data_IF_932937864088
#
_entry.id   IF_932937864088
#
_cell.length_a   1.000
_cell.length_b   1.000
_cell.length_c   1.000
_cell.angle_alpha   90.00
_cell.angle_beta   90.00
_cell.angle_gamma   90.00
#
_symmetry.space_group_name_H-M   'P 1'
#
loop_
_entity.id
_entity.type
_entity.pdbx_description
1 polymer ?
#
# COMPACT_ATOMS: atom_id res chain seq x y z
N UNK A 1 0.11 21.11 -32.67
CA UNK A 1 0.51 19.96 -31.35
C UNK A 1 -0.94 19.57 -31.28
N UNK A 2 -0.65 17.93 -31.12
CA UNK A 2 -1.78 17.41 -30.78
C UNK A 2 -2.53 17.72 -29.27
N UNK A 3 -4.20 17.91 -29.31
CA UNK A 3 -5.10 18.12 -28.44
C UNK A 3 -5.47 16.89 -28.04
N UNK A 4 -5.87 16.72 -26.99
CA UNK A 4 -7.45 15.99 -26.59
C UNK A 4 -7.93 16.62 -25.77
N UNK A 5 -9.62 16.55 -25.70
CA UNK A 5 -10.68 16.94 -25.00
C UNK A 5 -11.05 16.17 -24.26
N UNK A 6 -11.17 16.47 -22.70
CA UNK A 6 -11.42 15.03 -22.05
C UNK A 6 -12.23 16.17 -20.98
N UNK A 7 -13.23 15.58 -20.14
CA UNK A 7 -13.75 15.94 -18.65
C UNK A 7 -12.91 16.07 -17.82
N UNK A 8 -12.11 14.68 -17.80
CA UNK A 8 -11.21 14.66 -16.38
C UNK A 8 -10.11 14.21 -17.14
N UNK A 9 -8.61 14.92 -16.79
CA UNK A 9 -7.41 13.97 -16.94
C UNK A 9 -6.89 13.60 -15.73
N UNK A 10 -6.22 12.40 -15.50
CA UNK A 10 -5.89 11.90 -14.42
C UNK A 10 -4.25 11.40 -14.89
N UNK A 11 -3.28 11.94 -14.02
CA UNK A 11 -1.91 12.01 -13.65
C UNK A 11 -1.46 10.48 -13.21
N UNK A 12 -0.80 9.29 -13.89
CA UNK A 12 -0.54 8.44 -12.95
C UNK A 12 -1.43 7.61 -13.01
N UNK A 13 -1.62 6.27 -13.54
CA UNK A 13 -2.53 5.32 -13.41
C UNK A 13 -1.78 4.11 -12.16
N UNK A 14 -1.64 4.93 -11.35
CA UNK A 14 -1.68 3.65 -9.69
C UNK A 14 -2.53 3.67 -9.48
N UNK A 15 -3.08 2.89 -8.47
CA UNK A 15 -4.84 2.04 -8.21
C UNK A 15 -5.41 3.28 -7.27
N UNK A 16 -5.00 4.07 -6.87
CA UNK A 16 -5.98 5.62 -6.50
C UNK A 16 -6.56 6.14 -8.02
N UNK A 17 -6.13 6.48 -8.51
CA UNK A 17 -5.98 7.22 -10.26
C UNK A 17 -6.90 5.88 -11.20
N UNK A 18 -6.72 4.59 -11.34
CA UNK A 18 -7.77 3.52 -11.84
C UNK A 18 -8.76 3.59 -11.09
N UNK A 19 -8.92 3.71 -9.60
CA UNK A 19 -10.30 3.32 -8.99
C UNK A 19 -10.94 4.78 -9.34
N UNK A 20 -10.42 5.82 -9.20
CA UNK A 20 -11.18 7.08 -9.99
C UNK A 20 -11.27 7.00 -10.88
N UNK A 21 -10.59 6.75 -11.93
CA UNK A 21 -10.46 6.80 -13.37
C UNK A 21 -11.88 5.72 -14.02
N UNK A 22 -11.73 4.52 -13.49
CA UNK A 22 -13.09 3.59 -13.59
C UNK A 22 -14.48 4.07 -13.38
N UNK A 23 -14.46 4.65 -12.09
CA UNK A 23 -15.52 5.11 -11.21
C UNK A 23 -15.73 6.26 -12.35
N UNK A 24 -15.18 7.30 -12.74
CA UNK A 24 -16.01 8.21 -13.49
C UNK A 24 -16.15 7.73 -14.85
N UNK A 25 -15.13 7.46 -15.65
CA UNK A 25 -15.52 6.71 -16.91
C UNK A 25 -16.48 5.39 -16.83
N UNK A 26 -17.36 5.31 -15.83
CA UNK A 26 -18.60 4.13 -15.93
C UNK A 26 -19.71 5.24 -15.40
N UNK A 27 -19.37 6.29 -14.89
CA UNK A 27 -20.48 7.36 -14.87
C UNK A 27 -20.31 8.13 -15.41
N UNK A 28 -19.66 8.03 -17.24
CA UNK A 28 -20.14 8.43 -18.56
C UNK A 28 -19.28 9.80 -18.89
N UNK A 29 -18.48 10.09 -18.07
CA UNK A 29 -17.16 11.25 -17.99
C UNK A 29 -15.94 10.72 -19.13
N UNK A 30 -15.86 11.59 -19.94
CA UNK A 30 -14.38 11.35 -21.01
C UNK A 30 -13.34 11.36 -20.02
N UNK A 31 -12.60 9.82 -19.97
CA UNK A 31 -11.48 10.03 -18.44
C UNK A 31 -10.15 10.19 -19.11
N UNK A 32 -9.02 10.23 -19.49
CA UNK A 32 -7.86 10.53 -20.01
C UNK A 32 -6.78 10.22 -19.07
N UNK A 33 -6.10 8.79 -18.84
CA UNK A 33 -5.43 8.44 -17.61
C UNK A 33 -3.87 8.80 -18.78
N UNK A 34 -2.84 9.53 -17.88
CA UNK A 34 -1.65 9.59 -18.44
C UNK A 34 -0.56 8.80 -17.43
N UNK A 35 -0.07 8.20 -17.97
CA UNK A 35 1.12 7.25 -17.61
C UNK A 35 2.38 6.84 -18.02
N UNK A 36 3.96 7.68 -17.53
CA UNK A 36 4.79 7.71 -17.88
C UNK A 36 5.87 6.57 -17.69
N UNK A 37 5.33 5.38 -17.28
CA UNK A 37 5.72 3.99 -17.57
C UNK A 37 5.08 3.12 -18.74
N UNK A 38 5.71 2.06 -19.18
CA UNK A 38 5.06 1.23 -19.87
C UNK A 38 3.86 -0.04 -19.57
N UNK A 39 3.29 0.46 -18.30
CA UNK A 39 2.36 -0.47 -17.64
C UNK A 39 1.71 0.37 -16.67
N UNK A 40 0.53 -0.25 -16.25
CA UNK A 40 -0.09 0.47 -15.26
C UNK A 40 -0.01 -0.13 -13.82
N UNK A 41 -0.38 0.46 -12.84
CA UNK A 41 -0.78 0.10 -11.77
C UNK A 41 0.10 0.47 -10.71
N UNK A 42 1.43 0.88 -10.85
CA UNK A 42 2.56 1.57 -10.34
C UNK A 42 3.21 0.54 -9.06
N UNK A 43 2.64 0.84 -7.79
CA UNK A 43 3.31 -0.18 -7.19
C UNK A 43 1.85 -1.41 -6.72
N UNK A 44 1.27 -1.23 -7.49
CA UNK A 44 -0.16 -2.49 -7.41
C UNK A 44 0.09 -3.19 -8.09
N UNK A 45 0.63 -3.86 -9.20
CA UNK A 45 1.08 -4.68 -10.02
C UNK A 45 1.73 -5.97 -10.05
N UNK A 46 1.51 -6.35 -10.86
CA UNK A 46 2.76 -8.01 -11.00
C UNK A 46 3.36 -7.60 -12.15
N UNK A 47 4.31 -8.28 -12.70
CA UNK A 47 5.02 -8.60 -13.77
C UNK A 47 5.70 -9.88 -13.56
N UNK A 48 5.80 -10.45 -14.64
CA UNK A 48 6.88 -11.66 -15.06
C UNK A 48 8.43 -11.53 -15.15
N UNK A 49 8.74 -11.79 -14.51
CA UNK A 49 10.23 -11.74 -14.23
C UNK A 49 11.43 -13.35 -14.04
N UNK A 50 11.88 -13.64 -15.11
CA UNK A 50 12.44 -14.89 -15.07
C UNK A 50 11.41 -15.89 -14.44
N UNK A 51 10.28 -15.76 -15.74
CA UNK A 51 9.05 -16.75 -14.79
C UNK A 51 8.59 -17.02 -14.23
N UNK A 52 8.81 -16.00 -12.68
CA UNK A 52 7.60 -15.67 -11.71
C UNK A 52 7.35 -14.91 -11.99
N UNK A 53 5.91 -14.11 -11.28
CA UNK A 53 5.50 -13.82 -10.94
C UNK A 53 5.65 -12.39 -9.83
N UNK A 54 5.95 -11.49 -9.62
CA UNK A 54 6.72 -11.02 -9.35
C UNK A 54 5.91 -9.76 -8.80
N UNK A 55 5.22 -9.18 -7.69
CA UNK A 55 4.88 -7.74 -7.51
C UNK A 55 5.58 -6.94 -7.55
N UNK A 56 4.81 -5.42 -7.84
CA UNK A 56 5.94 -4.53 -7.76
C UNK A 56 5.93 -3.71 -6.29
N UNK A 57 4.89 -3.88 -5.70
CA UNK A 57 5.51 -4.05 -3.77
C UNK A 57 4.14 -4.97 -3.65
N UNK A 58 3.01 -4.20 -3.60
CA UNK A 58 1.98 -5.05 -3.11
C UNK A 58 1.41 -6.46 -3.62
N UNK A 59 1.07 -7.53 -3.01
CA UNK A 59 0.85 -8.83 -3.57
C UNK A 59 -0.53 -9.03 -3.07
N UNK A 60 -1.25 -8.70 -2.69
CA UNK A 60 -2.50 -9.02 -2.13
C UNK A 60 -3.29 -7.82 -1.83
N UNK A 61 -5.53 -7.96 -1.98
CA UNK A 61 -6.28 -7.32 -1.79
C UNK A 61 -6.31 -7.46 0.30
N UNK A 62 -5.78 -6.39 0.90
CA UNK A 62 -6.04 -6.92 1.93
C UNK A 62 -7.25 -6.93 3.18
N UNK A 63 -8.50 -6.50 2.57
CA UNK A 63 -9.48 -6.57 3.16
C UNK A 63 -10.13 -7.54 2.60
N UNK A 64 -9.94 -8.15 1.79
CA UNK A 64 -10.79 -9.37 0.58
C UNK A 64 -11.66 -8.48 -0.07
N UNK A 65 -13.10 -9.01 0.18
CA UNK A 65 -13.94 -8.34 -0.47
C UNK A 65 -14.64 -7.28 0.01
N UNK A 66 -13.97 -6.71 1.49
CA UNK A 66 -14.32 -5.70 1.24
C UNK A 66 -13.34 -4.28 1.44
N UNK A 67 -12.00 -5.24 0.24
CA UNK A 67 -11.07 -3.72 0.23
C UNK A 67 -11.35 -2.85 -1.19
N UNK A 68 -11.30 -1.60 -0.56
CA UNK A 68 -11.89 -0.26 -1.52
C UNK A 68 -11.38 -0.79 -2.83
N UNK A 69 -10.51 -2.07 -3.35
CA UNK A 69 -10.37 -2.15 -4.89
C UNK A 69 -11.14 -3.18 -5.44
N UNK A 70 -11.48 -4.33 -4.34
CA UNK A 70 -12.58 -5.20 -4.66
C UNK A 70 -14.02 -4.29 -4.86
N UNK A 71 -14.43 -3.62 -4.16
CA UNK A 71 -15.42 -3.00 -4.00
C UNK A 71 -16.19 -1.92 -5.16
N UNK A 72 -14.80 -1.34 -5.34
CA UNK A 72 -14.49 -0.62 -6.97
C UNK A 72 -14.71 -1.28 -8.28
N UNK A 73 -14.40 -2.77 -7.98
CA UNK A 73 -14.58 -3.30 -9.50
C UNK A 73 -15.70 -4.07 -9.02
N UNK A 74 -16.63 -4.15 -8.34
CA UNK A 74 -17.86 -4.60 -8.18
C UNK A 74 -19.05 -3.56 -8.74
N UNK A 75 -18.72 -2.52 -8.16
CA UNK A 75 -19.52 -1.37 -8.15
C UNK A 75 -19.45 -0.58 -9.53
N UNK A 76 -18.11 -1.04 -10.68
CA UNK A 76 -18.43 -0.48 -11.59
C UNK A 76 -18.66 -1.80 -12.88
N UNK A 77 -19.06 -3.04 -12.55
CA UNK A 77 -19.06 -4.20 -12.93
C UNK A 77 -17.77 -4.23 -13.87
N UNK A 78 -16.74 -4.82 -13.48
CA UNK A 78 -15.41 -4.77 -14.10
C UNK A 78 -15.27 -6.26 -14.42
N UNK A 79 -16.11 -7.13 -13.98
CA UNK A 79 -16.49 -9.06 -14.08
C UNK A 79 -15.74 -9.48 -13.01
N UNK A 80 -15.91 -10.59 -13.12
CA UNK A 80 -14.98 -11.40 -11.93
C UNK A 80 -13.81 -11.93 -12.13
N UNK A 81 -12.75 -11.45 -10.63
CA UNK A 81 -11.52 -12.02 -10.87
C UNK A 81 -11.51 -13.48 -10.12
N UNK A 82 -10.82 -14.19 -10.71
CA UNK A 82 -9.74 -15.59 -9.58
C UNK A 82 -9.42 -15.49 -8.94
N UNK A 83 -9.75 -15.26 -7.50
CA UNK A 83 -8.77 -15.10 -6.27
C UNK A 83 -8.95 -16.17 -5.20
N UNK A 84 -7.87 -16.27 -4.02
CA UNK A 84 -7.92 -17.06 -3.38
C UNK A 84 -7.18 -16.01 -2.12
N UNK A 85 -8.09 -16.71 -1.19
CA UNK A 85 -7.38 -16.53 0.29
C UNK A 85 -6.23 -17.18 0.93
N UNK A 86 -5.29 -17.14 1.73
CA UNK A 86 -4.40 -17.97 2.82
C UNK A 86 -5.18 -19.23 3.49
N UNK A 87 -6.36 -19.42 3.45
CA UNK A 87 -7.04 -20.03 4.29
C UNK A 87 -6.90 -19.99 5.74
N UNK A 88 -6.77 -20.88 6.62
CA UNK A 88 -6.57 -20.79 7.98
C UNK A 88 -5.24 -21.89 8.55
N UNK A 89 -4.16 -21.15 9.36
CA UNK A 89 -3.93 -19.77 9.70
C UNK A 89 -3.87 -18.90 8.74
N UNK A 90 -4.19 -17.91 8.83
CA UNK A 90 -3.86 -16.73 8.10
C UNK A 90 -2.58 -15.90 8.13
N UNK A 91 -2.12 -16.45 9.32
CA UNK A 91 -0.71 -16.03 10.06
C UNK A 91 -0.32 -17.06 10.99
N UNK A 92 1.04 -17.16 11.24
CA UNK A 92 1.93 -17.07 12.45
C UNK A 92 2.94 -16.25 13.17
N UNK A 93 3.31 -16.86 14.56
CA UNK A 93 4.35 -15.52 14.90
C UNK A 93 5.59 -16.88 15.50
N UNK A 94 7.01 -16.49 15.14
CA UNK A 94 7.74 -16.80 15.57
C UNK A 94 8.01 -15.87 16.55
N UNK A 95 8.22 -16.43 18.09
CA UNK A 95 8.63 -15.32 19.56
C UNK A 95 8.84 -16.45 20.12
N UNK A 96 10.53 -16.03 20.38
CA UNK A 96 11.99 -16.88 21.20
C UNK A 96 11.63 -18.02 20.47
N UNK A 97 11.93 -18.27 19.49
CA UNK A 97 12.56 -19.04 18.61
C UNK A 97 11.23 -20.01 18.27
N UNK A 98 10.17 -20.12 18.70
CA UNK A 98 8.99 -21.00 18.20
C UNK A 98 7.96 -20.48 17.79
N UNK A 99 7.21 -20.86 17.03
CA UNK A 99 6.12 -20.81 16.07
C UNK A 99 4.69 -21.25 16.85
N UNK A 100 4.05 -19.62 16.84
CA UNK A 100 2.80 -20.00 17.05
C UNK A 100 1.99 -19.77 16.33
N UNK A 101 0.17 -20.53 16.30
CA UNK A 101 -0.70 -19.91 15.00
C UNK A 101 -1.50 -18.79 15.30
N UNK A 102 -1.76 -18.46 15.06
CA UNK A 102 -2.82 -17.35 15.04
C UNK A 102 -4.16 -17.46 14.95
N UNK A 103 -4.90 -17.76 16.41
CA UNK A 103 -6.21 -18.30 16.23
C UNK A 103 -6.91 -17.50 15.68
N UNK A 104 -8.20 -17.80 15.38
CA UNK A 104 -9.44 -17.22 14.74
C UNK A 104 -10.14 -16.16 15.63
N UNK A 105 -10.37 -16.77 16.82
CA UNK A 105 -11.10 -16.10 17.89
C UNK A 105 -9.96 -15.69 19.19
N UNK A 106 -9.76 -14.55 19.30
CA UNK A 106 -8.87 -13.77 20.56
C UNK A 106 -7.41 -13.85 20.86
N UNK A 107 -7.01 -14.26 19.09
CA UNK A 107 -5.29 -13.96 18.65
C UNK A 107 -4.63 -12.99 19.32
N UNK A 108 -5.24 -12.13 19.69
CA UNK A 108 -4.51 -11.19 19.90
C UNK A 108 -3.89 -11.42 21.61
N UNK A 109 -5.08 -11.41 22.81
CA UNK A 109 -4.87 -12.33 23.70
C UNK A 109 -3.85 -12.96 23.69
N UNK A 110 -4.53 -14.14 23.16
CA UNK A 110 -3.40 -15.52 23.04
C UNK A 110 -1.86 -15.37 22.90
N UNK A 111 -1.65 -14.63 22.32
CA UNK A 111 0.22 -14.07 21.81
C UNK A 111 0.49 -13.41 22.70
N UNK A 112 -0.10 -12.20 23.55
CA UNK A 112 0.16 -11.72 24.62
C UNK A 112 0.45 -12.67 25.65
N UNK A 113 -0.28 -13.69 26.11
CA UNK A 113 -0.30 -14.51 27.20
C UNK A 113 1.24 -15.63 26.49
N UNK A 114 1.52 -15.81 25.56
CA UNK A 114 2.76 -16.39 25.24
C UNK A 114 3.84 -15.04 25.01
N UNK A 115 3.61 -14.25 25.15
CA UNK A 115 4.82 -12.90 24.88
C UNK A 115 4.91 -12.85 26.75
N UNK A 116 4.53 -13.16 27.63
CA UNK A 116 4.39 -12.74 29.20
C UNK A 116 3.46 -13.51 29.86
N UNK A 117 4.15 -14.05 31.08
CA UNK A 117 3.82 -14.64 32.13
C UNK A 117 2.47 -13.99 33.12
N UNK A 118 2.51 -12.55 33.26
CA UNK A 118 1.68 -11.55 34.07
C UNK A 118 0.86 -11.42 33.14
N UNK A 119 -0.31 -12.34 33.48
CA UNK A 119 -1.93 -12.10 33.05
C UNK A 119 -1.88 -11.07 33.33
N UNK A 120 -2.17 -9.99 34.52
CA UNK A 120 -2.32 -8.86 34.76
C UNK A 120 -1.76 -7.54 33.60
N UNK A 121 -0.33 -7.81 33.63
CA UNK A 121 -0.26 -7.14 32.54
C UNK A 121 -0.76 -7.53 30.62
N UNK A 122 -1.16 -8.53 30.60
CA UNK A 122 -1.76 -8.81 29.76
C UNK A 122 -3.01 -8.02 29.93
N UNK A 123 -3.53 -8.32 30.93
CA UNK A 123 -5.21 -7.75 30.43
C UNK A 123 -5.01 -6.15 30.53
N UNK A 124 -4.10 -4.91 31.28
CA UNK A 124 -3.64 -4.12 31.41
C UNK A 124 -3.62 -3.49 29.92
N UNK A 125 -3.01 -4.30 28.66
CA UNK A 125 -2.77 -4.02 27.22
C UNK A 125 -3.88 -4.39 26.74
N UNK A 126 -4.50 -5.42 27.12
CA UNK A 126 -5.74 -5.83 26.07
C UNK A 126 -6.82 -4.36 26.56
N UNK A 127 -7.33 -4.10 27.91
CA UNK A 127 -8.30 -3.05 28.31
C UNK A 127 -7.97 -1.77 27.42
N UNK A 128 -6.48 -1.49 27.76
CA UNK A 128 -5.88 -0.31 27.48
C UNK A 128 -6.30 -0.41 25.30
N UNK A 129 -6.19 -0.93 24.82
CA UNK A 129 -6.48 -1.09 23.37
C UNK A 129 -8.17 -1.72 23.34
N UNK A 130 -8.76 -1.95 23.90
CA UNK A 130 -10.27 -2.44 24.27
C UNK A 130 -10.59 -0.65 24.50
N UNK A 131 -10.10 0.64 25.44
CA UNK A 131 -10.65 1.78 25.58
C UNK A 131 -10.02 3.03 24.37
N UNK A 132 -8.90 2.28 23.58
CA UNK A 132 -8.19 3.47 22.61
C UNK A 132 -9.26 2.65 21.55
N UNK A 133 -9.77 1.89 21.15
CA UNK A 133 -10.78 1.59 20.05
C UNK A 133 -11.76 2.39 20.45
N UNK A 134 -12.63 3.00 21.36
CA UNK A 134 -13.94 4.05 21.90
C UNK A 134 -13.68 5.49 22.01
N UNK A 135 -12.12 5.43 22.50
CA UNK A 135 -11.64 6.87 22.58
C UNK A 135 -10.09 7.15 22.01
N UNK A 136 -9.86 6.97 20.73
CA UNK A 136 -8.38 7.35 20.07
C UNK A 136 -7.39 7.67 20.80
N UNK A 137 -6.39 7.65 20.86
CA UNK A 137 -5.08 8.53 21.49
C UNK A 137 -4.76 9.61 20.38
N UNK A 138 -4.38 10.71 20.98
CA UNK A 138 -3.88 11.58 20.42
C UNK A 138 -2.70 11.39 19.14
N UNK A 139 -2.85 11.65 18.52
CA UNK A 139 -2.12 11.92 16.81
C UNK A 139 -0.53 11.71 17.18
N UNK A 140 -0.20 13.00 18.05
CA UNK A 140 1.24 13.05 18.72
C UNK A 140 1.93 12.10 18.95
N UNK A 141 0.92 11.08 19.39
CA UNK A 141 1.88 10.09 20.63
C UNK A 141 1.98 8.96 19.65
N UNK A 142 3.26 8.25 19.14
CA UNK A 142 3.55 7.41 19.00
C UNK A 142 3.32 5.96 19.54
N UNK A 143 2.75 5.14 18.37
CA UNK A 143 2.24 3.69 19.35
C UNK A 143 3.48 3.13 20.18
N UNK A 144 4.18 3.05 20.16
CA UNK A 144 5.27 2.68 21.07
C UNK A 144 5.20 3.58 22.40
N UNK A 145 5.42 4.71 22.54
CA UNK A 145 5.33 5.18 23.65
C UNK A 145 3.93 5.36 24.35
N UNK A 146 2.90 5.58 23.36
CA UNK A 146 1.34 4.65 24.04
C UNK A 146 1.30 3.67 24.52
N UNK A 147 1.75 2.15 24.05
CA UNK A 147 2.00 1.10 24.86
C UNK A 147 2.96 0.59 26.09
N UNK A 148 4.27 1.57 25.89
CA UNK A 148 4.63 1.76 27.08
C UNK A 148 4.01 2.26 28.27
N UNK A 149 3.08 2.93 28.14
CA UNK A 149 2.06 3.40 29.35
C UNK A 149 1.67 2.06 30.21
N UNK A 150 1.36 1.18 29.41
CA UNK A 150 0.96 -0.75 29.84
C UNK A 150 1.75 -1.24 30.21
N UNK A 151 2.61 -1.64 29.35
CA UNK A 151 3.70 -2.73 29.27
C UNK A 151 5.27 -2.37 29.51
N UNK A 152 5.94 -2.67 29.59
CA UNK A 152 7.58 -2.51 29.52
C UNK A 152 8.05 -3.90 28.97
N UNK A 153 7.30 -5.06 28.53
CA UNK A 153 7.83 -6.36 27.91
C UNK A 153 8.33 -6.25 26.80
N UNK A 154 9.22 -6.43 26.35
CA UNK A 154 9.73 -6.22 24.80
C UNK A 154 9.10 -7.15 23.50
N UNK A 155 9.06 -8.11 24.17
CA UNK A 155 8.40 -9.41 23.73
C UNK A 155 7.11 -9.10 23.16
N UNK A 156 5.74 -7.96 24.31
CA UNK A 156 5.12 -7.61 23.63
C UNK A 156 5.18 -6.77 22.62
N UNK A 157 6.29 -5.61 22.80
CA UNK A 157 6.48 -4.71 21.92
C UNK A 157 6.84 -4.90 20.72
N UNK A 158 7.42 -6.12 20.70
CA UNK A 158 7.98 -6.70 19.25
C UNK A 158 6.93 -7.77 18.28
N UNK A 159 5.75 -8.27 19.07
CA UNK A 159 5.02 -8.23 18.69
C UNK A 159 4.09 -7.50 17.52
N UNK A 160 3.67 -5.97 18.16
CA UNK A 160 3.09 -5.11 17.52
C UNK A 160 4.17 -4.19 16.63
N UNK A 161 5.30 -4.41 16.31
CA UNK A 161 6.44 -3.77 15.86
C UNK A 161 6.29 -4.73 14.55
N UNK A 162 6.37 -6.15 14.77
CA UNK A 162 6.15 -6.75 13.57
C UNK A 162 5.11 -7.03 12.53
N UNK A 163 3.69 -6.30 13.40
CA UNK A 163 2.74 -5.99 12.74
C UNK A 163 2.48 -4.99 11.94
N UNK A 164 2.95 -3.83 12.59
CA UNK A 164 3.18 -2.36 12.18
C UNK A 164 3.77 -2.26 11.05
N UNK A 165 5.51 -2.95 11.23
CA UNK A 165 6.22 -3.16 10.09
C UNK A 165 5.37 -3.54 9.06
N UNK A 166 5.22 -4.96 8.86
CA UNK A 166 4.00 -5.64 8.21
C UNK A 166 2.93 -5.04 6.92
N UNK A 167 2.17 -4.14 7.87
CA UNK A 167 0.92 -3.56 7.88
C UNK A 167 1.00 -2.29 7.01
N UNK A 168 1.64 -1.24 8.30
CA UNK A 168 1.94 -0.17 7.48
C UNK A 168 3.05 0.48 7.10
N UNK A 169 4.06 -0.60 6.69
CA UNK A 169 5.66 -0.18 6.32
C UNK A 169 6.47 0.72 7.05
N UNK A 170 5.78 0.90 8.28
CA UNK A 170 6.60 1.80 9.38
C UNK A 170 7.02 1.01 10.87
N UNK A 171 7.59 1.38 11.57
CA UNK A 171 8.12 1.36 12.73
C UNK A 171 7.43 1.80 14.11
N UNK A 172 6.85 1.04 14.97
CA UNK A 172 6.15 1.61 16.60
C UNK A 172 6.46 2.81 16.84
N UNK A 173 7.44 3.24 16.97
CA UNK A 173 8.08 4.55 17.22
C UNK A 173 7.97 5.79 16.34
N UNK A 174 7.20 5.62 14.96
CA UNK A 174 7.05 6.34 13.87
C UNK A 174 5.49 6.32 13.61
N UNK A 175 5.02 5.91 13.95
CA UNK A 175 3.18 5.73 13.72
C UNK A 175 2.71 6.13 15.04
N UNK A 176 1.79 6.97 14.66
CA UNK A 176 0.71 7.36 15.44
C UNK A 176 -0.19 6.46 16.01
N UNK A 177 -0.28 5.84 17.35
CA UNK A 177 -1.19 5.41 18.41
C UNK A 177 -2.72 5.10 17.42
N UNK A 178 -3.15 6.34 17.19
CA UNK A 178 -4.77 6.61 16.70
C UNK A 178 -4.68 5.73 15.87
N UNK A 179 -3.48 6.04 14.46
CA UNK A 179 -3.75 5.38 13.33
C UNK A 179 -3.56 3.84 13.73
N UNK A 180 -2.77 3.35 14.19
CA UNK A 180 -2.49 1.75 14.68
C UNK A 180 -4.26 1.71 15.17
N UNK A 181 -4.36 2.07 16.27
CA UNK A 181 -5.87 1.14 16.74
C UNK A 181 -6.80 1.58 15.80
N UNK A 182 -6.85 2.60 14.45
CA UNK A 182 -7.85 2.87 13.60
C UNK A 182 -7.52 1.30 12.55
N UNK A 183 -6.68 1.17 12.20
CA UNK A 183 -5.69 0.10 11.71
C UNK A 183 -6.24 -1.36 11.99
N UNK A 184 -6.38 -1.65 13.59
CA UNK A 184 -7.29 -2.84 14.10
C UNK A 184 -8.53 -2.33 13.62
N UNK A 185 -9.22 -1.38 13.86
CA UNK A 185 -10.82 -1.67 13.55
C UNK A 185 -10.99 -1.84 12.43
N UNK A 186 -10.08 -1.33 11.53
CA UNK A 186 -10.21 -1.69 10.70
C UNK A 186 -10.53 -3.30 9.69
N UNK A 187 -9.50 -3.84 10.23
CA UNK A 187 -9.55 -5.58 10.33
C UNK A 187 -10.31 -6.30 10.81
N UNK A 188 -11.53 -5.49 12.09
CA UNK A 188 -11.78 -6.62 13.01
C UNK A 188 -13.31 -6.86 11.86
N UNK A 189 -13.18 -8.36 11.74
CA UNK A 189 -14.01 -9.25 11.29
C UNK A 189 -13.94 -9.30 9.79
N UNK A 190 -12.12 -9.17 9.20
CA UNK A 190 -11.84 -8.91 7.94
C UNK A 190 -10.50 -9.57 8.06
N UNK A 191 -10.95 -10.90 7.91
CA UNK A 191 -9.32 -11.96 8.30
C UNK A 191 -9.03 -12.31 6.37
N UNK A 192 -9.83 -12.29 5.65
CA UNK A 192 -9.80 -12.65 4.34
C UNK A 192 -8.91 -12.14 3.10
N UNK A 193 -7.56 -12.28 3.59
CA UNK A 193 -6.97 -11.65 2.20
C UNK A 193 -6.75 -12.12 1.01
N UNK A 194 -7.09 -11.63 0.05
CA UNK A 194 -7.16 -12.46 -1.13
C UNK A 194 -5.90 -11.90 -2.45
N UNK A 195 -5.47 -12.83 -3.15
CA UNK A 195 -4.14 -13.21 -4.30
C UNK A 195 -5.48 -13.21 -5.50
N UNK A 196 -4.99 -12.63 -6.85
CA UNK A 196 -5.12 -12.86 -7.82
C UNK A 196 -4.21 -14.12 -8.51
N UNK A 197 -5.02 -14.76 -9.26
CA UNK A 197 -4.63 -16.14 -10.06
C UNK A 197 -3.04 -15.65 -11.04
N UNK A 198 -2.95 -14.59 -11.70
CA UNK A 198 -2.11 -13.88 -12.44
C UNK A 198 -1.07 -12.75 -11.35
N UNK A 199 -1.27 -12.84 -10.04
CA UNK A 199 -1.37 -11.40 -9.54
C UNK A 199 -2.08 -10.41 -9.47
N UNK A 200 -1.57 -8.84 -8.73
CA UNK A 200 -2.00 -7.64 -9.13
C UNK A 200 -2.37 -7.43 -10.09
N UNK A 201 -2.08 -7.96 -11.31
CA UNK A 201 -2.10 -7.71 -12.39
C UNK A 201 -3.51 -7.62 -13.20
N UNK A 202 -4.27 -8.92 -12.72
CA UNK A 202 -5.36 -9.22 -13.30
C UNK A 202 -6.50 -7.85 -12.65
N UNK A 203 -6.61 -7.41 -11.78
CA UNK A 203 -6.89 -6.26 -10.96
C UNK A 203 -6.73 -4.88 -12.05
N UNK A 204 -5.52 -4.58 -12.36
CA UNK A 204 -5.22 -3.39 -13.10
C UNK A 204 -5.69 -3.92 -14.53
N UNK A 205 -5.28 -5.45 -15.44
CA UNK A 205 -6.25 -5.44 -16.26
C UNK A 205 -7.61 -5.10 -16.39
N UNK A 206 -8.26 -5.32 -15.59
CA UNK A 206 -9.79 -5.28 -15.10
C UNK A 206 -10.14 -3.84 -15.40
N UNK A 207 -9.49 -2.79 -14.48
CA UNK A 207 -9.44 -1.53 -15.18
C UNK A 207 -9.24 -1.46 -15.99
N UNK A 208 -8.22 -1.75 -16.75
CA UNK A 208 -7.51 -0.77 -18.01
C UNK A 208 -8.56 -1.82 -18.92
N UNK A 209 -9.56 -2.47 -19.07
CA UNK A 209 -10.20 -3.19 -19.93
C UNK A 209 -11.92 -2.13 -19.45
N UNK A 210 -12.15 -2.25 -18.50
CA UNK A 210 -13.67 -1.25 -18.09
C UNK A 210 -12.98 -0.08 -18.89
N UNK A 211 -12.18 0.97 -18.05
CA UNK A 211 -11.81 2.61 -19.05
C UNK A 211 -12.00 2.34 -20.33
N UNK A 212 -10.78 1.60 -21.42
CA UNK A 212 -11.54 1.50 -22.56
C UNK A 212 -12.96 1.15 -23.11
N UNK A 213 -13.39 0.22 -22.80
CA UNK A 213 -14.95 -0.40 -23.13
C UNK A 213 -15.82 1.24 -22.55
N UNK A 214 -15.61 1.60 -21.78
CA UNK A 214 -16.55 2.86 -21.38
C UNK A 214 -16.10 4.19 -22.39
N UNK A 215 -14.97 3.75 -23.24
CA UNK A 215 -14.68 4.97 -24.26
C UNK A 215 -13.56 6.05 -23.16
N UNK A 216 -13.07 5.59 -22.13
CA UNK A 216 -11.76 5.99 -21.62
C UNK A 216 -10.41 6.12 -22.35
N UNK A 217 -9.64 6.69 -21.69
CA UNK A 217 -8.05 5.92 -22.17
C UNK A 217 -6.84 6.54 -21.29
N UNK A 218 -6.18 5.49 -21.43
CA UNK A 218 -5.02 5.30 -20.92
C UNK A 218 -3.65 4.92 -21.88
N UNK A 219 -3.05 6.28 -21.99
CA UNK A 219 -1.66 7.19 -22.52
C UNK A 219 -0.57 6.74 -21.61
N UNK A 220 0.12 5.24 -22.30
CA UNK A 220 1.31 4.81 -21.68
C UNK A 220 2.40 5.46 -22.08
N UNK A 221 3.43 5.54 -21.80
CA UNK A 221 4.75 6.53 -22.03
C UNK A 221 4.43 7.79 -21.38
N UNK A 222 3.69 7.94 -21.92
CA UNK A 222 3.38 9.74 -21.65
C UNK A 222 3.63 10.55 -20.26
N UNK A 223 4.60 10.96 -20.18
CA UNK A 223 4.91 11.77 -18.89
C UNK A 223 3.93 13.36 -19.17
N UNK A 224 3.35 13.62 -18.11
CA UNK A 224 2.89 15.30 -17.81
C UNK A 224 3.98 16.28 -17.62
N UNK A 225 4.03 17.05 -17.76
CA UNK A 225 5.29 18.46 -17.61
C UNK A 225 4.73 19.20 -16.58
N UNK A 226 3.20 19.40 -17.23
CA UNK A 226 2.67 20.76 -15.98
C UNK A 226 1.23 20.44 -15.93
N UNK A 227 0.61 21.29 -15.14
CA UNK A 227 -0.78 20.97 -14.51
C UNK A 227 -0.92 22.27 -15.29
N UNK A 228 -1.92 22.92 -16.00
CA UNK A 228 -2.02 24.07 -16.62
C UNK A 228 -3.60 24.65 -15.49
N UNK A 229 -2.95 25.94 -14.57
CA UNK A 229 -3.89 26.22 -13.83
C UNK A 229 -3.87 27.96 -14.35
N UNK A 230 -5.33 28.33 -14.85
CA UNK A 230 -5.48 30.10 -15.04
C UNK A 230 -6.54 30.24 -13.89
N UNK A 231 -6.62 31.25 -13.53
CA UNK A 231 -7.49 32.15 -12.98
C UNK A 231 -7.84 31.29 -11.44
N UNK A 232 -6.82 31.07 -11.11
CA UNK A 232 -7.05 29.79 -9.91
C UNK A 232 -7.98 28.57 -10.18
N UNK A 233 -7.86 28.02 -11.57
CA UNK A 233 -8.69 26.74 -11.54
C UNK A 233 -7.80 26.41 -12.65
N UNK A 234 -7.71 24.24 -12.73
CA UNK A 234 -7.26 23.67 -13.94
C UNK A 234 -7.97 24.13 -15.23
N UNK A 235 -6.84 23.83 -16.17
CA UNK A 235 -7.51 24.01 -17.66
C UNK A 235 -7.31 22.83 -18.41
N UNK A 236 -6.18 22.07 -18.05
CA UNK A 236 -5.37 20.50 -18.71
C UNK A 236 -4.05 20.73 -17.82
N UNK A 237 -3.40 19.71 -18.91
CA UNK A 237 -2.04 19.11 -19.11
C UNK A 237 -1.36 19.15 -19.74
N UNK A 238 -0.24 19.44 -19.79
CA UNK A 238 0.79 19.32 -20.82
C UNK A 238 1.77 17.92 -20.89
N UNK A 239 1.71 17.04 -21.40
CA UNK A 239 2.83 16.14 -21.27
C UNK A 239 3.78 15.96 -22.69
N UNK A 240 4.03 14.66 -22.08
CA UNK A 240 5.35 14.17 -23.50
C UNK A 240 5.16 13.18 -24.13
N UNK A 241 4.90 12.87 -25.01
CA UNK A 241 5.03 11.53 -26.04
C UNK A 241 5.13 11.56 -27.51
N UNK A 242 6.40 11.13 -27.47
CA UNK A 242 7.04 11.37 -28.93
C UNK A 242 6.99 12.75 -29.20
N UNK A 243 6.75 13.60 -28.55
CA UNK A 243 6.58 15.18 -28.42
C UNK A 243 5.59 15.74 -27.34
N UNK A 244 5.71 17.11 -27.38
CA UNK A 244 4.27 17.67 -26.72
C UNK A 244 2.95 17.32 -27.16
N UNK A 245 2.58 16.71 -26.12
CA UNK A 245 0.99 16.24 -26.12
C UNK A 245 -0.19 17.74 -25.43
N UNK A 246 -1.02 18.40 -25.67
CA UNK A 246 -2.06 18.92 -24.67
C UNK A 246 -3.33 18.35 -24.24
N UNK A 247 -3.23 17.90 -22.83
CA UNK A 247 -4.76 17.26 -22.57
C UNK A 247 -5.73 18.65 -22.03
N UNK A 248 -6.82 19.09 -22.77
CA UNK A 248 -7.71 19.84 -22.45
C UNK A 248 -8.70 19.13 -21.55
N UNK A 249 -8.71 19.67 -19.87
CA UNK A 249 -9.73 18.70 -19.13
C UNK A 249 -10.43 19.91 -17.60
N UNK A 250 -11.63 19.84 -17.36
CA UNK A 250 -12.12 20.93 -16.33
C UNK A 250 -11.63 20.47 -15.46
N UNK A 251 -11.09 19.20 -15.08
CA UNK A 251 -10.84 17.76 -13.58
C UNK A 251 -9.54 17.80 -13.88
N UNK A 252 -8.49 17.91 -13.11
CA UNK A 252 -7.33 16.65 -13.31
C UNK A 252 -7.24 16.32 -11.54
N UNK A 253 -6.89 14.93 -11.89
CA UNK A 253 -6.72 14.27 -10.79
C UNK A 253 -5.50 14.09 -10.77
N UNK A 254 -4.34 14.23 -9.46
CA UNK A 254 -2.96 14.10 -9.20
C UNK A 254 -2.67 12.62 -8.77
N UNK A 255 -2.48 11.71 -8.81
CA UNK A 255 -1.74 9.93 -8.10
C UNK A 255 -0.35 10.54 -8.48
N UNK A 256 0.08 11.36 -8.72
CA UNK A 256 1.73 11.98 -8.30
C UNK A 256 2.49 11.61 -6.88
N UNK A 257 1.41 11.93 -6.05
CA UNK A 257 1.64 12.34 -4.65
C UNK A 257 1.54 14.36 -4.17
N UNK A 258 1.45 14.56 -3.27
CA UNK A 258 0.65 16.14 -2.93
C UNK A 258 2.56 17.40 -3.53
N UNK A 259 3.48 16.45 -2.84
CA UNK A 259 4.47 17.57 -2.82
C UNK A 259 5.22 17.70 -4.76
N UNK A 260 4.37 16.53 -5.31
CA UNK A 260 4.72 16.63 -7.09
C UNK A 260 3.63 17.16 -7.56
N UNK A 261 2.73 17.30 -7.17
CA UNK A 261 1.21 18.00 -7.83
C UNK A 261 1.70 18.93 -7.66
N UNK A 262 2.16 19.91 -6.36
CA UNK A 262 2.49 21.73 -6.06
C UNK A 262 3.50 21.92 -7.10
N UNK A 263 4.49 20.90 -7.46
CA UNK A 263 5.71 21.06 -8.43
C UNK A 263 4.96 21.21 -10.24
N UNK A 264 4.15 20.23 -10.82
CA UNK A 264 3.44 20.52 -11.64
C UNK A 264 2.64 21.87 -11.88
N UNK A 265 1.96 21.87 -10.98
CA UNK A 265 0.91 22.60 -10.85
C UNK A 265 1.54 24.57 -10.69
N UNK A 266 2.85 24.60 -10.52
CA UNK A 266 3.63 25.82 -9.74
C UNK A 266 3.01 26.29 -8.57
N UNK A 267 4.27 26.39 -7.45
CA UNK A 267 3.70 26.55 -5.96
C UNK A 267 3.78 27.94 -5.40
N UNK A 268 3.25 29.04 -6.44
CA UNK A 268 2.59 30.07 -6.90
C UNK A 268 0.72 30.05 -6.78
N UNK A 269 0.28 28.87 -7.20
CA UNK A 269 -1.14 28.47 -7.19
C UNK A 269 -1.70 28.18 -5.77
N UNK A 270 -1.17 27.82 -4.86
CA UNK A 270 -1.17 27.24 -3.27
C UNK A 270 -0.79 28.40 -2.94
N UNK A 271 -1.81 28.46 -1.66
CA UNK A 271 -1.78 29.44 -0.10
C UNK A 271 -0.28 29.16 0.83
N UNK A 272 -0.18 29.19 1.23
CA UNK A 272 0.86 29.45 2.51
C UNK A 272 0.65 28.22 3.18
N UNK A 273 -0.30 27.87 4.16
CA UNK A 273 -1.13 26.98 4.78
C UNK A 273 -1.26 25.81 4.03
N UNK A 274 -1.58 25.24 3.04
CA UNK A 274 -1.08 24.32 2.14
C UNK A 274 -0.01 23.47 1.72
N UNK A 275 0.80 24.38 1.69
CA UNK A 275 2.86 24.64 1.34
C UNK A 275 3.01 23.89 2.39
N UNK A 276 2.55 24.62 3.73
CA UNK A 276 3.14 24.17 4.99
C UNK A 276 3.06 22.88 5.54
N UNK A 277 1.61 22.44 5.07
CA UNK A 277 1.05 21.52 5.44
C UNK A 277 1.65 20.20 4.73
N UNK A 278 1.66 20.42 3.54
CA UNK A 278 2.20 19.09 2.69
C UNK A 278 3.80 18.93 2.90
N UNK A 279 4.69 19.99 3.73
CA UNK A 279 6.16 19.74 3.72
C UNK A 279 6.47 19.30 4.90
N UNK A 280 5.49 19.55 5.90
CA UNK A 280 5.27 18.89 7.30
C UNK A 280 4.63 17.44 7.31
N UNK A 281 3.52 17.38 6.90
CA UNK A 281 2.84 16.09 7.16
C UNK A 281 3.30 14.87 5.92
N UNK A 282 3.86 15.64 4.78
CA UNK A 282 4.32 14.08 3.76
C UNK A 282 5.47 13.66 4.39
N UNK A 283 5.54 12.85 5.03
CA UNK A 283 7.21 12.21 5.06
C UNK A 283 7.39 10.84 4.40
N UNK A 284 8.52 10.56 3.55
CA UNK A 284 8.72 9.48 3.00
C UNK A 284 9.07 8.00 3.91
N UNK A 285 8.34 6.90 3.91
CA UNK A 285 8.74 6.19 4.17
C UNK A 285 9.47 4.87 3.62
N UNK A 286 10.39 4.05 3.98
CA UNK A 286 11.32 3.16 3.83
C UNK A 286 11.00 2.19 4.13
N UNK A 287 10.53 0.93 3.27
CA UNK A 287 10.28 -0.62 3.16
C UNK A 287 11.35 -1.53 2.00
N UNK A 288 11.79 -2.27 3.21
CA UNK A 288 12.88 -3.52 2.11
C UNK A 288 12.26 -4.63 1.85
N UNK A 289 11.77 -5.21 0.61
CA UNK A 289 11.33 -5.91 -0.26
C UNK A 289 12.15 -6.90 -0.79
N UNK A 290 12.17 -8.51 -0.39
CA UNK A 290 13.03 -9.31 -0.56
C UNK A 290 12.44 -10.29 -1.20
N UNK A 291 12.35 -10.79 -2.73
CA UNK A 291 11.88 -12.37 -2.99
C UNK A 291 13.35 -13.22 -3.54
N UNK A 292 13.54 -14.21 -3.20
CA UNK A 292 14.03 -15.45 -3.06
C UNK A 292 13.19 -16.33 -3.79
N UNK A 293 14.15 -17.49 -4.48
CA UNK A 293 13.59 -18.57 -5.19
C UNK A 293 14.02 -19.56 -4.23
N UNK A 294 13.39 -20.67 -4.12
CA UNK A 294 13.78 -21.70 -3.52
C UNK A 294 13.22 -23.09 -4.31
N UNK A 295 14.14 -24.44 -4.15
CA UNK A 295 13.48 -25.82 -4.75
C UNK A 295 12.38 -26.50 -3.70
N UNK A 296 12.16 -25.75 -2.63
CA UNK A 296 10.30 -26.43 -2.17
C UNK A 296 10.37 -25.34 -1.04
N UNK A 297 8.91 -24.71 -0.76
CA UNK A 297 8.56 -23.93 0.28
C UNK A 297 9.22 -24.11 1.85
N UNK A 298 9.59 -23.03 2.15
CA UNK A 298 9.97 -22.86 3.36
C UNK A 298 8.80 -22.16 4.44
N UNK A 299 7.98 -22.59 3.86
CA UNK A 299 6.84 -22.49 5.00
C UNK A 299 5.60 -23.69 4.31
N UNK A 300 5.07 -24.40 5.71
CA UNK A 300 4.31 -24.86 5.44
C UNK A 300 2.73 -24.61 5.61
N UNK A 301 2.66 -23.42 5.51
CA UNK A 301 1.16 -22.79 5.22
C UNK A 301 1.61 -21.50 4.24
N UNK A 302 0.03 -21.11 3.74
CA UNK A 302 0.51 -19.95 2.39
C UNK A 302 -0.17 -18.55 3.32
N UNK A 303 -0.10 -18.57 4.97
CA UNK A 303 -0.43 -16.91 5.37
C UNK A 303 0.89 -16.56 5.16
N UNK A 304 0.82 -15.34 6.33
CA UNK A 304 1.85 -14.67 6.98
C UNK A 304 2.60 -15.04 7.90
N UNK A 305 4.28 -15.10 8.20
CA UNK A 305 4.87 -15.53 9.22
C UNK A 305 5.73 -14.34 9.88
N UNK A 306 5.07 -14.06 10.96
CA UNK A 306 5.81 -12.51 11.58
C UNK A 306 7.32 -12.86 12.82
N UNK A 307 7.96 -12.40 12.59
CA UNK A 307 8.94 -12.82 13.32
C UNK A 307 9.18 -11.20 14.15
N UNK A 308 9.25 -11.79 15.41
CA UNK A 308 9.40 -10.79 17.02
C UNK A 308 10.63 -10.66 18.14
N UNK A 309 11.64 -11.66 17.37
CA UNK A 309 12.82 -11.86 17.64
C UNK A 309 14.28 -11.79 16.92
N UNK A 310 13.97 -11.47 16.11
CA UNK A 310 15.10 -11.06 14.94
C UNK A 310 15.37 -9.62 14.61
N UNK A 311 16.69 -9.24 14.04
CA UNK A 311 17.08 -7.62 14.00
C UNK A 311 15.87 -6.82 13.66
N UNK A 312 15.31 -7.64 12.63
CA UNK A 312 14.37 -6.77 11.61
C UNK A 312 13.28 -7.73 11.71
N UNK A 313 11.56 -6.81 12.29
CA UNK A 313 10.71 -7.43 12.55
C UNK A 313 9.97 -7.87 11.62
N UNK A 314 10.67 -8.85 10.65
CA UNK A 314 9.70 -9.08 9.16
C UNK A 314 8.38 -9.75 9.34
N UNK A 315 7.79 -9.46 7.98
CA UNK A 315 7.06 -10.67 7.56
C UNK A 315 7.13 -11.37 6.03
N UNK A 316 6.95 -12.67 6.55
CA UNK A 316 7.15 -13.68 5.57
C UNK A 316 6.28 -14.60 5.00
N UNK A 317 6.07 -14.54 3.53
CA UNK A 317 5.13 -15.83 2.48
C UNK A 317 5.66 -16.16 1.67
N UNK A 318 5.01 -17.10 1.50
CA UNK A 318 5.53 -18.23 0.03
C UNK A 318 3.95 -17.77 -0.92
N UNK A 319 3.84 -17.06 -1.60
CA UNK A 319 2.88 -16.96 -2.39
C UNK A 319 3.30 -18.04 -3.02
N UNK A 320 3.36 -18.78 -3.84
CA UNK A 320 3.16 -19.97 -4.27
C UNK A 320 2.72 -21.35 -4.09
N UNK A 321 2.29 -21.46 -2.43
CA UNK A 321 1.39 -22.03 -1.80
C UNK A 321 -0.04 -21.34 -2.17
N UNK A 322 -0.24 -20.54 -2.69
CA UNK A 322 -1.81 -20.42 -2.68
C UNK A 322 -1.76 -20.66 -4.38
N UNK A 323 -0.91 -19.72 -4.82
CA UNK A 323 -0.87 -20.06 -6.50
C UNK A 323 0.70 -20.66 -6.94
N UNK A 324 0.72 -22.22 -7.15
CA UNK A 324 1.84 -22.58 -7.95
C UNK A 324 2.77 -22.18 -8.96
N UNK A 325 1.72 -21.35 -9.89
CA UNK A 325 1.73 -20.55 -10.91
C UNK A 325 3.02 -19.53 -11.02
N UNK A 326 2.25 -18.97 -10.22
CA UNK A 326 3.73 -17.77 -9.49
C UNK A 326 5.01 -18.07 -9.83
N UNK A 327 5.74 -19.05 -9.70
CA UNK A 327 7.07 -19.51 -9.59
C UNK A 327 7.26 -20.42 -10.84
N UNK A 328 8.25 -20.80 -11.93
CA UNK A 328 8.34 -21.85 -13.09
C UNK A 328 8.24 -23.57 -12.03
N UNK A 329 7.99 -24.60 -12.43
CA UNK A 329 7.58 -25.67 -12.28
C UNK A 329 8.47 -26.24 -10.94
N UNK A 330 8.90 -26.61 -10.51
CA UNK A 330 9.67 -27.21 -9.10
C UNK A 330 10.35 -25.68 -8.62
N UNK A 331 9.71 -24.87 -8.67
CA UNK A 331 10.55 -23.79 -7.68
C UNK A 331 9.39 -23.07 -7.13
N UNK A 332 9.59 -22.76 -5.90
CA UNK A 332 8.90 -21.83 -4.97
C UNK A 332 9.53 -20.43 -4.99
N UNK A 333 8.94 -19.54 -4.70
CA UNK A 333 8.54 -18.30 -4.27
C UNK A 333 8.59 -17.77 -2.70
N UNK A 334 10.03 -17.35 -1.83
CA UNK A 334 10.09 -16.99 -0.76
C UNK A 334 9.87 -15.40 -0.82
N UNK A 335 8.97 -14.49 -0.01
CA UNK A 335 8.99 -13.17 -0.06
C UNK A 335 9.39 -12.80 1.17
N UNK A 336 10.19 -11.72 1.26
CA UNK A 336 10.13 -11.11 2.84
C UNK A 336 10.22 -9.55 2.64
N UNK A 337 9.62 -8.90 3.58
CA UNK A 337 9.33 -7.78 3.88
C UNK A 337 9.69 -7.11 5.09
N UNK A 338 10.54 -6.14 5.24
CA UNK A 338 11.34 -5.44 6.49
C UNK A 338 11.50 -4.02 6.22
N UNK A 339 11.23 -2.89 7.63
CA UNK A 339 11.60 -1.68 7.49
C UNK A 339 12.83 -1.40 8.54
N UNK A 340 13.61 -0.46 8.24
CA UNK A 340 14.69 -0.01 8.55
C UNK A 340 13.95 0.41 10.04
N UNK A 341 15.46 0.13 11.16
CA UNK A 341 15.57 0.50 11.77
C UNK A 341 14.77 2.05 12.42
N UNK A 342 15.51 2.97 11.44
CA UNK A 342 14.81 4.09 11.23
C UNK A 342 14.58 4.45 9.92
N UNK A 343 13.52 5.32 9.14
CA UNK A 343 13.47 5.26 8.21
C UNK A 343 13.84 6.63 7.74
N UNK A 344 14.66 7.59 8.43
CA UNK A 344 14.61 9.00 8.18
C UNK A 344 16.83 8.44 7.96
N UNK A 345 16.88 7.66 8.99
CA UNK A 345 18.33 7.25 8.58
C UNK A 345 18.78 6.37 8.60
N UNK A 346 19.45 5.43 7.21
CA UNK A 346 19.80 3.97 7.08
C UNK A 346 20.73 3.69 6.26
N UNK A 347 21.90 2.20 6.43
CA UNK A 347 22.64 2.06 5.65
C UNK A 347 21.81 1.05 4.77
N UNK A 348 21.96 1.50 3.56
CA UNK A 348 21.51 -0.30 3.00
C UNK A 348 22.48 -0.98 2.69
N UNK A 349 23.41 -0.76 2.82
CA UNK A 349 24.54 -2.60 3.26
C UNK A 349 24.00 -3.29 4.29
N UNK A 350 23.72 -2.32 5.26
CA UNK A 350 23.70 -3.03 6.56
C UNK A 350 22.77 -3.36 7.14
N UNK A 351 21.42 -3.01 6.23
CA UNK A 351 19.59 -3.44 6.69
C UNK A 351 20.00 -4.49 5.43
N UNK A 352 20.80 -4.52 4.32
CA UNK A 352 21.06 -6.00 3.69
C UNK A 352 21.34 -7.18 4.51
N UNK A 353 22.79 -6.91 5.08
CA UNK A 353 23.58 -7.52 6.17
C UNK A 353 22.30 -8.24 6.88
N UNK A 354 21.64 -7.14 7.91
CA UNK A 354 21.00 -7.97 8.77
C UNK A 354 19.45 -8.68 8.43
N UNK A 355 19.04 -8.49 7.22
CA UNK A 355 18.30 -9.36 6.67
C UNK A 355 18.31 -10.34 5.97
N UNK A 356 19.73 -10.80 5.76
CA UNK A 356 20.50 -12.14 5.34
C UNK A 356 20.68 -12.39 6.84
N UNK A 357 21.25 -12.12 7.64
CA UNK A 357 21.55 -12.99 8.76
C UNK A 357 19.86 -13.02 9.27
N UNK A 358 18.67 -12.47 9.39
CA UNK A 358 17.60 -12.93 9.63
C UNK A 358 17.22 -14.25 8.88
N UNK A 359 16.76 -14.13 7.70
CA UNK A 359 16.87 -14.88 6.81
C UNK A 359 17.75 -16.73 7.28
N UNK A 360 18.77 -16.25 7.42
CA UNK A 360 19.60 -17.57 7.85
C UNK A 360 18.57 -17.99 9.25
N UNK A 361 18.62 -17.28 10.45
CA UNK A 361 18.01 -17.70 11.49
C UNK A 361 16.77 -18.47 11.54
N UNK A 362 15.74 -17.91 10.71
CA UNK A 362 14.58 -17.88 10.77
C UNK A 362 14.39 -19.23 9.75
N UNK A 363 14.97 -19.34 8.40
CA UNK A 363 15.35 -20.12 7.97
C UNK A 363 16.57 -21.29 7.54
N UNK A 364 17.18 -22.34 8.88
CA UNK A 364 17.88 -22.43 8.49
C UNK A 364 18.26 -23.53 6.95
N UNK A 365 17.41 -23.81 6.80
CA UNK A 365 17.12 -24.94 5.13
C UNK A 365 17.39 -23.53 4.36
N UNK A 366 17.99 -22.56 3.91
CA UNK A 366 17.52 -22.12 3.00
C UNK A 366 18.65 -22.49 2.27
N UNK A 367 19.87 -22.41 2.60
CA UNK A 367 20.83 -22.75 1.30
C UNK A 367 20.73 -24.41 0.82
N UNK A 368 19.84 -25.17 1.62
CA UNK A 368 19.67 -27.02 1.21
C UNK A 368 18.63 -26.80 0.39
N UNK A 369 17.53 -25.86 0.61
CA UNK A 369 16.53 -25.69 -0.37
C UNK A 369 17.07 -24.79 -1.83
N UNK A 370 18.19 -25.34 -2.26
CA UNK A 370 18.80 -23.78 -3.40
C UNK A 370 18.60 -22.51 -3.43
N UNK A 371 18.49 -22.34 -1.91
CA UNK A 371 17.79 -20.61 -1.80
C UNK A 371 18.62 -19.61 -2.33
N UNK A 372 18.25 -18.57 -3.59
CA UNK A 372 18.56 -17.68 -4.07
C UNK A 372 17.98 -16.37 -4.26
N UNK A 373 18.46 -15.57 -4.16
CA UNK A 373 17.77 -13.74 -4.18
C UNK A 373 17.48 -13.71 -5.64
N UNK A 374 16.48 -13.52 -5.92
CA UNK A 374 15.58 -13.68 -7.38
C UNK A 374 15.79 -11.96 -7.48
N UNK A 375 15.07 -11.02 -6.62
CA UNK A 375 14.62 -9.67 -6.38
C UNK A 375 14.94 -8.90 -5.46
N UNK A 376 15.90 -7.64 -5.09
CA UNK A 376 15.90 -7.08 -4.17
C UNK A 376 15.42 -5.53 -4.25
N UNK A 377 13.69 -5.14 -3.98
CA UNK A 377 13.52 -3.41 -3.86
C UNK A 377 13.79 -2.91 -2.54
N UNK A 378 13.87 -1.59 -2.48
CA UNK A 378 13.86 -0.80 -1.78
C UNK A 378 12.60 0.59 -2.19
N UNK A 379 12.15 0.58 -1.30
CA UNK A 379 10.81 1.72 -1.25
C UNK A 379 11.23 3.20 -0.83
N UNK A 380 12.51 3.87 -1.39
CA UNK A 380 12.70 4.66 -0.55
C UNK A 380 12.93 6.13 -1.95
N UNK A 381 12.97 7.80 -1.30
CA UNK A 381 12.95 8.73 -1.96
C UNK A 381 11.51 8.72 -3.28
N UNK A 382 11.85 9.57 -4.15
CA UNK A 382 10.62 10.45 -5.51
C UNK A 382 10.13 8.77 -6.50
N UNK A 383 11.23 7.72 -7.44
CA UNK A 383 10.82 6.94 -7.63
C UNK A 383 11.13 5.20 -7.47
N UNK A 384 10.62 5.06 -7.53
CA UNK A 384 9.40 4.50 -8.69
C UNK A 384 8.04 4.45 -7.52
N UNK A 385 8.45 5.16 -6.05
CA UNK A 385 7.32 5.71 -5.47
C UNK A 385 7.94 6.24 -3.81
N UNK A 386 7.37 7.32 -4.06
CA UNK A 386 7.37 7.93 -2.49
C UNK A 386 6.49 6.79 -1.59
N UNK A 387 6.36 6.66 -0.47
CA UNK A 387 5.43 5.77 0.37
C UNK A 387 5.79 6.77 1.66
N UNK A 388 4.10 7.71 1.74
CA UNK A 388 4.41 8.39 2.80
C UNK A 388 3.76 7.79 4.03
N UNK A 389 4.85 8.22 5.14
CA UNK A 389 4.10 7.72 6.35
C UNK A 389 2.32 7.60 6.31
N UNK A 390 1.99 6.57 7.39
CA UNK A 390 0.96 6.55 7.29
C UNK A 390 0.49 7.26 8.39
N UNK A 391 -1.15 7.59 8.47
CA UNK A 391 -1.21 8.57 9.35
C UNK A 391 -0.65 9.80 9.52
N UNK A 392 0.10 10.31 8.56
CA UNK A 392 0.43 11.77 7.63
C UNK A 392 0.51 12.15 6.57
N UNK A 393 -0.91 11.79 6.42
CA UNK A 393 -2.05 11.82 5.07
C UNK A 393 -1.87 13.43 4.84
N UNK A 394 -2.31 14.50 4.16
CA UNK A 394 -3.30 15.33 3.89
C UNK A 394 -4.48 15.19 3.18
N UNK A 395 -5.19 16.22 3.01
CA UNK A 395 -6.48 16.10 2.07
C UNK A 395 -6.25 15.93 0.92
N UNK A 396 -7.39 15.23 0.19
CA UNK A 396 -7.36 14.80 -1.24
C UNK A 396 -7.78 16.31 -2.21
N UNK A 397 -8.68 17.30 -1.17
CA UNK A 397 -8.55 18.96 -2.17
C UNK A 397 -6.83 19.57 -1.80
N UNK A 398 -7.26 20.03 -3.08
CA UNK A 398 -6.22 21.35 -2.73
C UNK A 398 -7.24 22.73 -3.37
N UNK A 399 -6.10 23.68 -2.87
CA UNK A 399 -6.64 25.13 -2.97
C UNK A 399 -6.99 25.24 -4.34
N UNK A 400 -6.31 24.59 -5.35
CA UNK A 400 -6.51 25.19 -6.92
C UNK A 400 -8.23 24.30 -6.79
N UNK A 401 -8.78 24.96 -7.93
CA UNK A 401 -9.92 24.72 -8.25
C UNK A 401 -9.75 23.26 -9.21
N UNK A 402 -10.86 22.34 -8.70
CA UNK A 402 -10.58 21.37 -9.64
C UNK A 402 -9.66 20.45 -9.63
N UNK A 403 -8.82 20.50 -8.91
CA UNK A 403 -7.52 19.87 -8.73
C UNK A 403 -7.54 19.06 -7.36
N UNK A 404 -7.56 18.12 -7.61
CA UNK A 404 -7.56 16.64 -6.73
C UNK A 404 -6.30 15.53 -6.25
N UNK A 405 -5.80 15.01 -5.13
CA UNK A 405 -4.95 14.48 -5.05
C UNK A 405 -5.58 12.85 -4.93
N UNK A 406 -4.83 11.64 -5.00
CA UNK A 406 -5.13 10.34 -4.80
C UNK A 406 -4.41 9.85 -4.82
N UNK A 407 -4.05 8.62 -3.88
CA UNK A 407 -3.07 7.84 -3.86
C UNK A 407 -2.39 8.14 -2.11
N UNK A 408 -1.11 7.39 -2.52
CA UNK A 408 -0.46 7.31 -1.28
C UNK A 408 -0.08 8.97 -0.67
N UNK A 409 0.29 9.34 0.42
CA UNK A 409 0.04 10.72 0.80
C UNK A 409 -1.48 11.60 0.93
N UNK A 410 -2.28 10.98 0.78
CA UNK A 410 -4.15 11.54 0.71
C UNK A 410 -4.92 10.18 1.04
N UNK A 411 -4.09 9.31 1.99
CA UNK A 411 -5.30 8.03 2.44
C UNK A 411 -6.09 8.28 3.59
N UNK A 412 -7.42 8.18 3.33
CA UNK A 412 -8.09 8.12 4.69
C UNK A 412 -7.77 7.61 5.80
N UNK A 413 -7.89 8.23 6.64
CA UNK A 413 -7.83 7.95 8.13
C UNK A 413 -8.18 6.23 8.50
N UNK A 414 -7.28 5.63 9.52
CA UNK A 414 -7.58 4.00 9.09
C UNK A 414 -7.35 2.84 8.13
N UNK A 415 -7.14 3.49 6.91
CA UNK A 415 -7.21 2.61 5.83
C UNK A 415 -5.39 2.42 5.49
N UNK A 416 -4.94 1.55 5.46
CA UNK A 416 -3.35 1.79 4.87
C UNK A 416 -2.93 1.05 3.69
N UNK A 417 -1.77 1.54 3.13
CA UNK A 417 -1.17 1.08 1.79
C UNK A 417 -1.96 1.36 0.30
N UNK A 418 -1.99 0.01 -0.14
CA UNK A 418 -3.11 0.11 -1.41
C UNK A 418 -4.26 0.31 -1.07
N UNK A 419 -4.78 -0.33 -0.08
CA UNK A 419 -5.96 -0.05 0.22
C UNK A 419 -6.92 1.84 0.21
N UNK A 420 -6.16 2.12 1.13
CA UNK A 420 -5.79 3.74 1.47
C UNK A 420 -5.67 4.04 0.24
N UNK A 421 -4.74 4.07 -0.60
CA UNK A 421 -4.48 4.85 -1.98
C UNK A 421 -5.86 4.73 -2.67
N UNK A 422 -6.51 3.57 -2.92
CA UNK A 422 -7.62 2.92 -3.81
C UNK A 422 -8.86 3.69 -3.58
N UNK A 423 -9.12 3.47 -1.64
CA UNK A 423 -10.15 4.83 -1.25
C UNK A 423 -9.88 6.35 -1.26
N UNK A 424 -9.29 6.95 -1.61
CA UNK A 424 -8.88 7.91 -1.88
C UNK A 424 -9.16 8.38 -3.25
N UNK A 425 -8.88 7.48 -4.31
CA UNK A 425 -9.34 7.50 -5.76
C UNK A 425 -11.40 7.43 -5.88
N UNK A 426 -11.78 6.42 -4.95
CA UNK A 426 -13.26 6.11 -4.66
C UNK A 426 -13.84 7.76 -3.91
N UNK A 427 -12.99 8.33 -3.27
CA UNK A 427 -13.60 9.70 -2.28
C UNK A 427 -13.58 11.00 -3.36
N UNK A 428 -12.38 10.99 -4.26
CA UNK A 428 -12.46 11.75 -5.56
C UNK A 428 -13.61 11.80 -6.14
N UNK A 429 -13.60 10.32 -7.45
CA UNK A 429 -14.49 10.29 -8.07
C UNK A 429 -15.95 10.60 -7.62
N UNK A 430 -16.24 10.08 -6.08
CA UNK A 430 -17.66 10.36 -5.53
C UNK A 430 -17.65 11.80 -5.72
N UNK A 431 -16.76 12.95 -4.75
CA UNK A 431 -16.93 13.92 -5.04
C UNK A 431 -17.58 14.88 -6.01
N UNK A 432 -16.52 14.18 -7.41
CA UNK A 432 -16.77 14.72 -8.70
C UNK A 432 -18.30 14.50 -9.24
N UNK A 433 -18.61 12.90 -9.45
CA UNK A 433 -19.84 12.90 -9.90
C UNK A 433 -21.08 13.58 -9.25
N UNK A 434 -20.62 13.87 -7.97
CA UNK A 434 -21.57 14.87 -6.70
C UNK A 434 -21.91 16.38 -7.76
N UNK A 435 -20.24 17.05 -7.94
CA UNK A 435 -20.15 18.47 -7.68
C UNK A 435 -20.64 18.67 -9.44
N UNK A 436 -20.33 18.07 -10.36
CA UNK A 436 -20.10 18.32 -11.94
C UNK A 436 -20.94 16.81 -12.62
N UNK A 437 -21.16 17.01 -13.96
CA UNK A 437 -22.14 16.66 -14.96
C UNK A 437 -20.72 16.26 -15.74
N UNK A 438 -20.93 15.18 -17.08
CA UNK A 438 -20.00 14.84 -18.02
C UNK A 438 -20.73 15.71 -18.69
N UNK A 439 -19.35 16.12 -20.22
CA UNK A 439 -20.02 17.07 -20.97
C UNK A 439 -20.40 16.21 -21.94
#
# INVERSE_FOLDING_TARGET
MPTINADVAIIGSGIGGLCAGAMLASAGYKTVILEQMPVSGGRYTSVKYKGYTVPTASWMLLYGKDDPVYKTLEEVGAGEIEMRGAGSPIAKYRITGRVYDWPEKGALKYLLSVACDDDAEVSRVMDAITRAMRELPPKEIPFRDWLKRYSENETIHSIFQSQIATWCGMNAHELPASEFIRALLSFQGKSDFRIPKDGLKDVIDAFEKLIGDRGGQILHLTKVMEIVVDGGAVRGVVAEKNGRLEVKAQVIISNTGPGKTIELAGEEHFDRDYLEEVATEIKPAVGIDYLFTTSRPLLDFPGTLYTTDTNRKEGWSVPTLIWPGHAPEGKHLLHGFAVPKSTLEYSPKEEDDLFMEDLREVFPDFEESEGRLLLRRRFCAEWPVTRSWQGYDVGQETPVKNLYNVGDGVKPEGWIVGAGAAQSGRIVAKMIIHRTHPS
#
